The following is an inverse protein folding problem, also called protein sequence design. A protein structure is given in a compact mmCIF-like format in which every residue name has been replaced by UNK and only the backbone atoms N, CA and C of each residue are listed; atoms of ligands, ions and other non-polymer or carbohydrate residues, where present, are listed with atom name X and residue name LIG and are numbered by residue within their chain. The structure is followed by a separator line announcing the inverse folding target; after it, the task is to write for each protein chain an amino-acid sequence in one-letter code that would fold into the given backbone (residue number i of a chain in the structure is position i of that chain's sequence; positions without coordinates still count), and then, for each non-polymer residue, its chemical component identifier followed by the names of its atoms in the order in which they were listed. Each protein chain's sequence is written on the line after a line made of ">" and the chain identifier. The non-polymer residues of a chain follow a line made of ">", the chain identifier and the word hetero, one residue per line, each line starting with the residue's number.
data_IF_456845746685
#
_entry.id   IF_456845746685
#
_cell.length_a   1.000
_cell.length_b   1.000
_cell.length_c   1.000
_cell.angle_alpha   90.00
_cell.angle_beta   90.00
_cell.angle_gamma   90.00
#
_symmetry.space_group_name_H-M   'P 1'
#
loop_
_entity.id
_entity.type
_entity.pdbx_description
1 polymer ?
#
# COMPACT_ATOMS: atom_id res chain seq x y z
N UNK A 1 8.73 12.83 -16.39
CA UNK A 1 7.11 13.22 -15.94
C UNK A 1 6.23 11.88 -16.04
N UNK A 2 6.21 10.97 -15.33
CA UNK A 2 5.28 10.12 -15.16
C UNK A 2 3.79 10.12 -15.55
N UNK A 3 3.35 8.81 -15.13
CA UNK A 3 1.40 9.07 -15.92
C UNK A 3 0.91 8.72 -14.52
N UNK A 4 -0.62 9.29 -14.42
CA UNK A 4 -1.36 8.90 -13.61
C UNK A 4 -1.87 7.11 -13.58
N UNK A 5 -1.94 6.79 -12.68
CA UNK A 5 -3.45 5.69 -12.75
C UNK A 5 -4.49 5.87 -11.83
N UNK A 6 -5.77 5.52 -12.95
CA UNK A 6 -6.77 5.57 -12.36
C UNK A 6 -7.49 4.66 -12.74
N UNK A 7 -7.93 3.40 -11.66
CA UNK A 7 -8.35 2.22 -12.43
C UNK A 7 -9.79 2.14 -11.32
N UNK A 8 -10.89 1.52 -11.78
CA UNK A 8 -12.06 1.51 -11.39
C UNK A 8 -13.11 -0.38 -11.41
N UNK A 9 -13.08 -0.81 -10.11
CA UNK A 9 -13.46 -1.90 -9.80
C UNK A 9 -15.16 -2.06 -9.38
N UNK A 10 -15.95 -2.97 -10.33
CA UNK A 10 -17.39 -2.88 -9.52
C UNK A 10 -17.44 -3.89 -8.37
N UNK A 11 -18.25 -3.84 -7.40
CA UNK A 11 -18.27 -4.35 -6.45
C UNK A 11 -20.16 -4.79 -6.20
N UNK A 12 -20.75 -5.72 -6.05
CA UNK A 12 -22.04 -6.56 -6.56
C UNK A 12 -21.89 -6.93 -4.23
N UNK A 13 -23.15 -6.81 -4.14
CA UNK A 13 -24.03 -7.46 -3.18
C UNK A 13 -23.07 -7.05 -1.68
N UNK A 14 -23.07 -8.12 -0.86
CA UNK A 14 -22.15 -8.06 0.42
C UNK A 14 -20.37 -8.26 0.37
N UNK A 15 -20.53 -8.76 -0.91
CA UNK A 15 -18.36 -9.00 -1.45
C UNK A 15 -17.74 -7.96 -0.95
N UNK A 16 -17.85 -7.18 -0.54
CA UNK A 16 -16.91 -5.83 -0.40
C UNK A 16 -16.35 -5.29 1.44
N UNK A 17 -16.65 -6.76 1.93
CA UNK A 17 -16.40 -6.24 3.29
C UNK A 17 -14.32 -6.62 3.24
N UNK A 18 -14.18 -7.83 2.40
CA UNK A 18 -12.63 -7.96 2.70
C UNK A 18 -11.81 -6.72 2.40
N UNK A 19 -12.62 -6.14 1.15
CA UNK A 19 -11.72 -4.91 0.54
C UNK A 19 -11.95 -3.47 1.96
N UNK A 20 -13.36 -3.60 2.65
CA UNK A 20 -13.20 -2.72 3.47
C UNK A 20 -11.89 -3.20 4.63
N UNK A 21 -11.81 -4.23 4.86
CA UNK A 21 -10.91 -4.66 6.06
C UNK A 21 -9.58 -4.21 5.38
N UNK A 22 -9.18 -4.55 3.83
CA UNK A 22 -7.89 -3.85 3.41
C UNK A 22 -7.74 -2.32 3.93
N UNK A 23 -8.82 -1.94 3.36
CA UNK A 23 -8.47 -0.05 3.03
C UNK A 23 -8.57 0.23 4.49
N UNK A 24 -9.73 0.05 5.72
CA UNK A 24 -9.06 0.35 7.19
C UNK A 24 -8.40 -0.26 8.19
N UNK A 25 -7.57 -0.98 7.36
CA UNK A 25 -6.57 -1.68 7.99
C UNK A 25 -7.24 -2.28 9.29
N UNK A 26 -8.21 -3.19 9.43
CA UNK A 26 -8.65 -3.96 9.91
C UNK A 26 -7.85 -5.81 9.90
N UNK A 27 -7.39 -6.16 8.83
CA UNK A 27 -6.26 -6.55 8.42
C UNK A 27 -5.12 -6.11 7.70
N UNK A 28 -3.87 -5.99 8.32
CA UNK A 28 -2.93 -5.86 7.83
C UNK A 28 -2.23 -6.53 6.52
N UNK A 29 -2.43 -6.40 5.79
CA UNK A 29 -1.61 -6.98 4.12
C UNK A 29 0.23 -7.05 4.34
N UNK A 30 0.40 -8.15 4.05
CA UNK A 30 2.14 -8.40 3.83
C UNK A 30 3.05 -7.51 2.86
N UNK A 31 2.28 -6.33 2.21
CA UNK A 31 2.82 -5.30 1.45
C UNK A 31 2.67 -3.89 2.20
N UNK A 32 2.05 -4.30 3.28
CA UNK A 32 2.17 -2.61 4.25
C UNK A 32 2.96 -2.74 5.40
N UNK A 33 3.48 -1.66 5.20
CA UNK A 33 5.02 -1.29 6.23
C UNK A 33 4.18 -0.96 7.93
N UNK A 34 3.65 -1.91 8.72
CA UNK A 34 3.01 -1.55 10.20
C UNK A 34 2.95 -0.11 10.50
N UNK A 35 4.75 0.28 10.53
CA UNK A 35 5.38 1.48 10.97
C UNK A 35 4.73 2.88 10.66
N UNK A 36 4.64 2.44 9.46
CA UNK A 36 3.83 3.75 8.47
C UNK A 36 2.40 3.94 8.17
N UNK A 37 1.52 2.59 9.08
CA UNK A 37 0.30 3.04 8.48
C UNK A 37 -0.43 3.93 9.45
N UNK A 38 0.25 4.83 10.51
CA UNK A 38 -0.80 5.73 11.30
C UNK A 38 -0.54 6.90 10.14
N UNK A 39 -0.24 7.13 8.79
CA UNK A 39 0.61 7.92 8.28
C UNK A 39 -1.07 8.23 7.31
N UNK A 40 -1.64 6.89 7.47
CA UNK A 40 -3.15 6.73 6.64
C UNK A 40 -3.91 7.68 6.91
N UNK A 41 -4.98 8.30 5.78
CA UNK A 41 -5.97 9.24 6.39
C UNK A 41 -7.20 9.11 5.42
N UNK A 42 -8.20 9.50 6.27
CA UNK A 42 -9.45 9.84 5.96
C UNK A 42 -9.49 10.90 5.45
N UNK A 43 -9.89 11.08 4.55
CA UNK A 43 -10.54 12.66 3.44
C UNK A 43 -12.09 13.09 3.68
N UNK A 44 -12.81 11.53 3.88
CA UNK A 44 -14.32 11.92 3.54
C UNK A 44 -14.60 12.16 4.82
N UNK A 45 -15.46 12.57 5.65
CA UNK A 45 -15.86 12.71 7.13
C UNK A 45 -17.36 12.02 6.67
N UNK A 46 -17.59 10.83 7.48
CA UNK A 46 -18.76 9.83 7.72
C UNK A 46 -19.78 11.04 8.38
N UNK A 47 -20.75 10.04 7.72
CA UNK A 47 -22.24 10.78 8.61
C UNK A 47 -22.60 10.08 10.13
N UNK A 48 -22.97 11.15 11.09
CA UNK A 48 -23.32 10.81 12.28
C UNK A 48 -23.57 8.87 12.57
N UNK A 49 -23.21 8.26 13.25
CA UNK A 49 -24.11 7.44 13.65
C UNK A 49 -23.10 5.95 12.43
N UNK A 50 -22.49 6.37 11.43
CA UNK A 50 -21.66 5.78 10.54
C UNK A 50 -20.30 5.37 10.77
N UNK A 51 -20.25 3.89 10.67
CA UNK A 51 -19.16 4.11 11.33
C UNK A 51 -18.30 2.92 10.31
N UNK A 52 -17.11 3.46 9.21
CA UNK A 52 -16.61 2.87 8.62
C UNK A 52 -17.29 2.83 7.02
N UNK A 53 -16.52 2.09 6.06
CA UNK A 53 -17.19 2.18 4.57
C UNK A 53 -17.92 1.32 4.11
N UNK A 54 -18.10 0.06 4.49
CA UNK A 54 -19.26 -0.53 4.49
C UNK A 54 -20.56 0.32 4.94
N UNK A 55 -20.72 0.59 6.20
CA UNK A 55 -21.89 1.14 7.16
C UNK A 55 -22.37 2.49 5.85
N UNK A 56 -21.10 3.35 5.55
CA UNK A 56 -21.00 4.35 4.54
C UNK A 56 -21.97 4.45 2.95
N UNK A 57 -21.26 2.87 2.59
CA UNK A 57 -22.31 2.56 1.73
C UNK A 57 -23.31 2.05 1.32
N UNK A 58 -23.97 1.34 2.67
CA UNK A 58 -25.24 0.87 3.00
C UNK A 58 -25.98 2.24 3.55
N UNK A 59 -25.74 3.04 4.77
CA UNK A 59 -25.85 4.36 4.83
C UNK A 59 -26.76 5.17 3.29
N UNK A 60 -25.91 5.32 2.16
CA UNK A 60 -25.90 6.18 0.85
C UNK A 60 -27.13 5.44 0.72
N UNK A 61 -27.18 4.56 0.26
CA UNK A 61 -28.24 3.44 -0.66
C UNK A 61 -29.22 3.27 0.07
N UNK A 62 -29.05 3.48 1.28
CA UNK A 62 -30.64 3.85 2.62
C UNK A 62 -30.73 5.11 2.49
N UNK A 63 -30.21 5.76 1.93
CA UNK A 63 -30.82 7.47 2.51
C UNK A 63 -31.32 8.10 0.82
N UNK A 64 -30.81 7.57 -0.27
CA UNK A 64 -30.78 7.92 -1.39
C UNK A 64 -32.36 7.77 -2.51
N UNK A 65 -33.21 7.38 -1.55
CA UNK A 65 -34.72 7.78 -2.25
C UNK A 65 -35.09 6.87 -2.98
N UNK A 66 -34.33 5.31 -3.27
CA UNK A 66 -34.39 4.24 -4.13
C UNK A 66 -35.58 3.12 -4.08
N UNK A 67 -36.81 3.60 -4.25
CA UNK A 67 -37.80 3.18 -4.64
C UNK A 67 -38.38 1.76 -4.79
N UNK A 68 -37.10 1.10 -5.76
CA UNK A 68 -37.32 -0.65 -6.09
C UNK A 68 -36.37 -1.14 -5.32
N UNK A 69 -36.60 -2.54 -4.71
CA UNK A 69 -35.96 -3.60 -4.57
C UNK A 69 -34.32 -3.51 -5.12
N UNK A 70 -33.57 -3.46 -4.43
CA UNK A 70 -32.55 -3.92 -5.07
C UNK A 70 -31.91 -5.18 -4.76
N UNK A 71 -31.15 -6.01 -5.64
CA UNK A 71 -30.99 -7.75 -6.17
C UNK A 71 -29.56 -7.28 -5.49
N UNK A 72 -28.77 -8.41 -5.33
CA UNK A 72 -27.42 -8.90 -4.90
C UNK A 72 -26.90 -8.59 -5.72
N UNK A 73 -27.14 -8.77 -7.36
CA UNK A 73 -26.47 -8.88 -8.05
C UNK A 73 -25.70 -7.35 -8.85
N UNK A 74 -27.00 -6.46 -8.32
CA UNK A 74 -26.69 -5.14 -8.63
C UNK A 74 -25.24 -4.40 -7.97
N UNK A 75 -24.48 -3.69 -8.96
CA UNK A 75 -23.14 -2.86 -8.00
C UNK A 75 -24.00 -2.18 -6.91
N UNK A 76 -23.16 -1.96 -6.17
CA UNK A 76 -23.62 -1.20 -4.96
C UNK A 76 -22.49 -0.34 -4.85
N UNK A 77 -21.30 -0.40 -4.95
CA UNK A 77 -19.95 0.47 -4.75
C UNK A 77 -19.08 -0.05 -6.06
N UNK A 78 -18.47 1.12 -6.54
CA UNK A 78 -17.48 1.25 -7.77
C UNK A 78 -16.30 1.80 -6.85
N UNK A 79 -15.31 0.87 -6.62
CA UNK A 79 -14.02 0.92 -6.01
C UNK A 79 -13.31 1.27 -7.18
N UNK A 80 -12.54 2.47 -6.42
CA UNK A 80 -11.66 3.68 -6.97
C UNK A 80 -10.07 4.03 -6.80
N UNK A 81 -9.14 3.43 -7.44
CA UNK A 81 -7.44 3.36 -7.41
C UNK A 81 -7.02 4.74 -7.94
N UNK A 82 -6.55 5.62 -7.35
CA UNK A 82 -5.65 6.57 -7.24
C UNK A 82 -3.96 7.07 -7.47
N UNK A 83 -3.21 6.76 -8.23
CA UNK A 83 -1.96 7.11 -7.85
C UNK A 83 -1.26 7.30 -9.00
N UNK A 84 0.34 7.96 -8.93
CA UNK A 84 1.28 7.81 -10.09
C UNK A 84 2.28 6.90 -10.30
N UNK A 85 3.01 6.89 -11.27
CA UNK A 85 4.38 6.25 -10.96
C UNK A 85 5.11 6.34 -9.44
N UNK A 86 5.82 5.43 -8.88
CA UNK A 86 6.57 5.54 -7.70
C UNK A 86 7.03 6.56 -7.59
N UNK A 87 8.08 7.06 -8.40
CA UNK A 87 8.74 8.40 -8.54
C UNK A 87 8.08 9.36 -8.10
N UNK A 88 7.01 9.63 -9.35
CA UNK A 88 6.25 10.74 -9.21
C UNK A 88 5.16 10.51 -7.66
N UNK A 89 4.84 9.84 -7.32
CA UNK A 89 4.59 10.21 -5.77
C UNK A 89 5.33 10.57 -4.88
N UNK A 90 6.05 9.87 -5.04
CA UNK A 90 7.80 10.49 -3.82
C UNK A 90 7.92 11.29 -4.31
N UNK A 91 8.00 12.12 -5.28
CA UNK A 91 8.35 13.82 -5.76
C UNK A 91 7.59 14.69 -5.08
N UNK A 92 5.62 14.40 -5.46
CA UNK A 92 4.66 15.02 -4.52
C UNK A 92 4.97 15.12 -3.37
N UNK A 93 5.17 14.25 -3.01
CA UNK A 93 4.95 14.03 -1.09
C UNK A 93 6.71 14.66 -0.80
N UNK A 94 7.72 14.65 -1.03
CA UNK A 94 8.60 15.09 -0.74
C UNK A 94 8.61 16.64 -1.10
N UNK A 95 8.19 17.33 -2.11
CA UNK A 95 7.96 18.59 -2.52
C UNK A 95 6.62 19.11 -1.47
N UNK A 96 6.25 18.63 -0.62
CA UNK A 96 5.15 19.02 -0.07
C UNK A 96 3.91 19.19 -0.25
N UNK A 97 3.57 18.55 -1.76
CA UNK A 97 2.23 18.86 -2.21
C UNK A 97 1.35 17.70 -2.33
N UNK A 98 1.45 16.78 -1.14
CA UNK A 98 0.62 15.33 -1.25
C UNK A 98 -0.64 15.95 -0.87
N UNK A 99 -0.91 16.76 0.15
CA UNK A 99 -1.72 17.58 0.71
C UNK A 99 -2.77 18.11 0.18
N UNK A 100 -2.19 18.98 -0.99
CA UNK A 100 -3.26 19.70 -2.26
C UNK A 100 -3.54 18.33 -3.57
N UNK A 101 -2.64 17.57 -3.67
CA UNK A 101 -2.57 16.96 -4.54
C UNK A 101 -3.99 15.46 -4.40
N UNK A 102 -4.07 15.08 -3.01
CA UNK A 102 -5.33 14.64 -2.19
C UNK A 102 -6.78 15.54 -2.48
N UNK A 103 -6.39 16.45 -1.66
CA UNK A 103 -7.53 17.48 -2.01
C UNK A 103 -8.30 17.72 -3.47
N UNK A 104 -7.29 17.79 -4.65
CA UNK A 104 -7.89 18.09 -5.57
C UNK A 104 -8.54 16.59 -6.11
N UNK A 105 -7.81 15.55 -5.80
CA UNK A 105 -8.09 14.24 -6.41
C UNK A 105 -9.59 14.09 -5.80
N UNK A 106 -9.77 14.58 -4.73
CA UNK A 106 -11.19 14.62 -3.89
C UNK A 106 -12.32 15.11 -4.82
N UNK A 107 -11.60 16.52 -4.94
CA UNK A 107 -12.55 17.47 -5.57
C UNK A 107 -13.02 17.16 -6.99
N UNK A 108 -12.13 16.41 -7.43
CA UNK A 108 -12.35 15.75 -8.80
C UNK A 108 -13.63 14.80 -8.72
N UNK A 109 -13.31 14.00 -7.85
CA UNK A 109 -14.02 12.66 -7.16
C UNK A 109 -15.61 13.09 -7.24
N UNK A 110 -15.67 14.35 -6.29
CA UNK A 110 -16.72 14.88 -5.73
C UNK A 110 -17.77 15.51 -7.04
N UNK A 111 -16.88 16.30 -7.87
CA UNK A 111 -17.45 17.16 -8.93
C UNK A 111 -17.60 16.28 -9.58
N UNK A 112 -16.65 15.23 -10.21
CA UNK A 112 -17.36 13.88 -11.19
C UNK A 112 -18.85 13.06 -11.30
N UNK A 113 -18.50 12.44 -9.88
CA UNK A 113 -19.45 11.55 -9.55
C UNK A 113 -20.60 12.11 -8.49
N UNK A 114 -20.70 13.34 -7.64
CA UNK A 114 -21.30 14.19 -6.93
C UNK A 114 -21.01 13.91 -5.44
N UNK A 115 -20.90 14.98 -4.68
CA UNK A 115 -20.57 14.88 -3.35
C UNK A 115 -21.22 13.77 -2.45
N UNK A 116 -21.91 13.52 -2.18
CA UNK A 116 -22.85 12.78 -1.61
C UNK A 116 -22.74 10.75 -2.31
N UNK A 117 -22.08 11.13 -3.14
CA UNK A 117 -21.75 9.03 -3.61
C UNK A 117 -20.11 8.59 -3.67
N UNK A 118 -19.53 10.11 -3.09
CA UNK A 118 -18.14 9.72 -2.67
C UNK A 118 -17.91 9.62 -1.10
N UNK A 119 -18.58 8.05 -0.92
CA UNK A 119 -18.45 7.93 0.65
C UNK A 119 -17.66 7.59 1.74
N UNK A 120 -16.52 7.45 1.08
CA UNK A 120 -14.85 7.01 1.29
C UNK A 120 -13.96 7.01 0.44
N UNK A 121 -12.78 8.24 0.93
CA UNK A 121 -11.53 8.08 0.50
C UNK A 121 -10.79 8.48 1.31
N UNK A 122 -9.79 7.28 1.24
CA UNK A 122 -8.23 6.60 2.18
C UNK A 122 -7.00 6.66 1.18
N UNK A 123 -6.36 7.34 2.24
CA UNK A 123 -5.02 7.82 1.82
C UNK A 123 -4.16 6.40 2.23
N UNK A 124 -3.57 5.55 1.48
CA UNK A 124 -2.31 4.48 2.06
C UNK A 124 -0.73 5.25 1.55
N UNK A 125 -0.22 5.50 2.85
CA UNK A 125 1.17 5.04 2.86
C UNK A 125 2.14 4.76 3.64
N UNK A 126 1.48 3.29 3.51
CA UNK A 126 2.25 2.45 4.45
C UNK A 126 2.62 1.39 3.68
N UNK A 127 2.02 1.27 1.94
CA UNK A 127 2.42 0.70 0.99
C UNK A 127 3.32 1.07 0.42
N UNK A 128 3.89 0.41 -0.99
CA UNK A 128 5.32 0.75 -1.53
C UNK A 128 5.20 2.28 -2.14
N UNK A 129 4.17 2.36 -2.87
CA UNK A 129 3.55 3.89 -3.66
C UNK A 129 1.83 4.31 -2.94
N UNK A 130 2.10 5.82 -2.06
CA UNK A 130 1.13 6.77 -1.76
C UNK A 130 0.12 6.43 -2.83
N UNK A 131 -0.96 6.09 -2.37
CA UNK A 131 -2.36 5.67 -3.22
C UNK A 131 -3.77 5.94 -2.51
N UNK A 132 -4.57 6.70 -3.34
CA UNK A 132 -6.08 7.00 -2.94
C UNK A 132 -7.00 5.80 -3.12
N UNK A 133 -7.79 5.26 -2.38
CA UNK A 133 -8.59 4.27 -2.25
C UNK A 133 -10.26 5.30 -2.60
N UNK A 134 -11.21 5.28 -3.19
CA UNK A 134 -11.94 5.97 -2.93
C UNK A 134 -13.23 4.82 -3.50
N UNK A 135 -14.60 4.97 -2.93
CA UNK A 135 -15.65 4.63 -3.02
C UNK A 135 -16.81 5.28 -3.60
N UNK A 136 -17.09 4.76 -4.23
CA UNK A 136 -18.64 5.41 -5.01
C UNK A 136 -19.47 4.72 -5.24
N UNK A 137 -20.91 5.05 -5.10
CA UNK A 137 -22.19 5.08 -4.99
C UNK A 137 -22.93 5.12 -5.91
N UNK A 138 -22.85 4.23 -6.57
CA UNK A 138 -23.59 4.71 -8.14
C UNK A 138 -24.33 5.16 -8.75
N UNK A 139 -25.35 6.10 -7.81
CA UNK A 139 -26.25 6.35 -7.74
C UNK A 139 -26.71 7.47 -9.05
N UNK A 140 -27.45 7.18 -9.60
CA UNK A 140 -27.84 8.12 -10.90
C UNK A 140 -29.59 8.89 -11.17
N UNK A 141 -29.68 9.65 -11.48
CA UNK A 141 -31.14 10.28 -11.46
C UNK A 141 -31.60 10.39 -12.80
N UNK A 142 -32.50 10.57 -13.69
CA UNK A 142 -32.98 10.73 -14.94
C UNK A 142 -33.72 9.23 -15.85
N UNK A 143 -33.49 9.50 -16.89
CA UNK A 143 -33.99 8.02 -17.89
C UNK A 143 -32.70 6.96 -17.99
N UNK A 144 -32.97 5.82 -18.12
CA UNK A 144 -32.18 4.52 -18.35
C UNK A 144 -31.90 4.67 -19.69
N UNK A 145 -30.59 4.69 -19.96
CA UNK A 145 -29.73 4.77 -20.88
C UNK A 145 -30.24 3.80 -22.01
N UNK A 146 -30.01 2.77 -21.81
CA UNK A 146 -30.90 1.60 -22.86
C UNK A 146 -32.45 1.78 -23.45
N UNK A 147 -32.95 2.78 -22.49
CA UNK A 147 -34.54 3.33 -23.16
C UNK A 147 -34.19 4.48 -23.99
N UNK A 148 -33.31 5.01 -23.99
CA UNK A 148 -33.35 5.95 -25.62
C UNK A 148 -32.88 5.57 -26.79
N UNK A 149 -31.86 3.98 -26.58
CA UNK A 149 -31.51 3.15 -27.84
C UNK A 149 -32.40 2.59 -28.14
N UNK A 150 -34.12 2.64 -27.60
CA UNK A 150 -35.04 1.37 -28.55
C UNK A 150 -35.84 2.61 -29.87
N UNK A 151 -35.65 2.02 -31.19
CA UNK A 151 -36.34 2.43 -31.74
C UNK A 151 -37.71 2.46 -31.60
N UNK A 152 -39.20 2.95 -31.42
CA UNK A 152 -40.30 2.76 -30.86
C UNK A 152 -41.05 1.72 -32.17
N UNK A 153 -40.57 0.65 -32.40
CA UNK A 153 -41.45 -0.42 -33.09
C UNK A 153 -43.05 -0.22 -32.97
N UNK A 154 -43.55 -0.16 -33.58
CA UNK A 154 -44.60 -0.24 -33.96
C UNK A 154 -45.34 -1.82 -33.24
N UNK A 155 -46.43 -1.67 -32.30
CA UNK A 155 -46.74 -2.66 -31.84
C UNK A 155 -46.09 -3.41 -30.62
N UNK A 156 -45.56 -3.25 -30.19
CA UNK A 156 -45.00 -4.22 -28.69
C UNK A 156 -45.54 -3.00 -27.76
N UNK A 157 -46.38 -3.91 -26.23
CA UNK A 157 -46.48 -2.79 -25.50
C UNK A 157 -45.38 -2.29 -24.61
N UNK A 158 -45.74 -0.68 -24.66
CA UNK A 158 -44.50 0.19 -23.81
C UNK A 158 -44.98 0.34 -22.41
N UNK A 159 -44.19 -0.40 -22.01
CA UNK A 159 -44.05 0.01 -20.36
C UNK A 159 -44.06 1.63 -19.91
N UNK A 160 -44.70 2.13 -18.94
CA UNK A 160 -45.11 3.16 -18.48
C UNK A 160 -43.93 3.83 -17.92
N UNK A 161 -43.29 4.80 -19.09
CA UNK A 161 -41.47 5.11 -18.64
C UNK A 161 -42.03 6.17 -17.15
N UNK A 162 -41.20 5.77 -16.28
CA UNK A 162 -41.39 6.89 -15.00
C UNK A 162 -40.05 7.80 -14.99
N UNK A 163 -40.60 8.97 -15.13
CA UNK A 163 -39.10 10.05 -15.52
C UNK A 163 -38.63 10.50 -13.87
N UNK A 164 -37.10 10.60 -13.59
CA UNK A 164 -36.50 10.96 -13.05
C UNK A 164 -37.02 10.31 -11.67
N UNK A 165 -36.32 8.75 -12.17
CA UNK A 165 -36.54 7.59 -10.60
C UNK A 165 -34.59 7.77 -10.40
N UNK A 166 -34.52 7.99 -9.14
CA UNK A 166 -33.14 7.38 -8.33
C UNK A 166 -32.91 5.69 -8.36
N UNK A 167 -31.75 5.87 -8.59
CA UNK A 167 -31.64 4.14 -8.86
C UNK A 167 -29.68 3.83 -8.49
N UNK A 168 -29.59 2.95 -8.61
CA UNK A 168 -28.02 2.63 -8.56
C UNK A 168 -28.30 1.85 -10.12
N UNK A 169 -27.04 2.46 -10.75
CA UNK A 169 -26.51 1.98 -12.13
C UNK A 169 -24.88 2.46 -12.56
N UNK A 170 -24.33 1.63 -12.40
CA UNK A 170 -22.97 1.28 -12.79
C UNK A 170 -22.78 1.96 -13.83
N UNK A 171 -23.26 1.03 -14.62
CA UNK A 171 -23.00 1.18 -16.23
C UNK A 171 -23.40 2.39 -16.82
N UNK A 172 -24.34 3.24 -16.56
CA UNK A 172 -24.48 4.59 -16.47
C UNK A 172 -23.59 5.96 -16.22
N UNK A 173 -22.65 5.43 -15.23
CA UNK A 173 -21.94 6.09 -14.79
C UNK A 173 -20.13 5.71 -15.58
N UNK A 174 -20.19 4.01 -15.16
CA UNK A 174 -18.56 3.74 -16.00
C UNK A 174 -19.47 3.14 -17.52
N UNK A 175 -19.55 3.92 -18.15
CA UNK A 175 -19.65 3.71 -19.68
C UNK A 175 -18.66 4.10 -20.47
N UNK A 176 -17.86 3.67 -21.94
CA UNK A 176 -16.75 3.96 -22.62
C UNK A 176 -16.51 5.02 -22.72
N UNK A 177 -17.19 5.91 -23.04
CA UNK A 177 -17.47 7.49 -23.24
C UNK A 177 -17.20 8.49 -21.94
N UNK A 178 -17.70 7.87 -21.08
CA UNK A 178 -17.28 8.49 -20.10
C UNK A 178 -15.59 8.22 -19.20
N UNK A 179 -15.72 7.09 -19.18
CA UNK A 179 -14.05 6.17 -19.03
C UNK A 179 -13.38 7.38 -19.73
N UNK A 180 -13.29 7.59 -21.31
CA UNK A 180 -11.85 8.47 -22.07
C UNK A 180 -12.00 9.85 -21.20
N UNK A 181 -13.12 10.26 -21.11
CA UNK A 181 -13.83 12.30 -20.33
C UNK A 181 -12.82 11.67 -18.91
N UNK A 182 -13.52 10.55 -17.90
CA UNK A 182 -12.27 10.86 -16.81
C UNK A 182 -11.01 10.75 -16.71
N UNK A 183 -10.09 9.92 -17.34
CA UNK A 183 -8.79 9.54 -17.63
C UNK A 183 -8.73 11.55 -18.40
N UNK A 184 -9.18 11.75 -19.76
CA UNK A 184 -8.54 13.43 -19.90
C UNK A 184 -9.03 14.41 -18.93
N UNK A 185 -9.84 14.41 -18.00
CA UNK A 185 -10.07 15.35 -16.81
C UNK A 185 -9.71 15.19 -15.62
N UNK A 186 -9.30 14.26 -15.80
CA UNK A 186 -8.36 13.89 -14.47
C UNK A 186 -6.68 14.07 -14.62
N UNK A 187 -6.37 14.05 -16.26
CA UNK A 187 -4.96 14.48 -16.51
C UNK A 187 -4.73 15.79 -16.57
N UNK A 188 -5.82 16.40 -16.71
CA UNK A 188 -6.29 17.98 -16.80
C UNK A 188 -6.15 18.80 -14.92
N UNK A 189 -6.35 17.98 -14.28
CA UNK A 189 -6.91 18.46 -12.85
C UNK A 189 -5.23 17.94 -11.86
N UNK A 190 -4.42 17.16 -12.43
CA UNK A 190 -3.37 16.51 -12.00
C UNK A 190 -1.63 16.96 -12.77
N UNK A 191 -2.30 17.42 -13.91
CA UNK A 191 -1.25 18.29 -14.77
C UNK A 191 -0.14 19.22 -13.99
N UNK A 192 -0.50 20.14 -13.49
CA UNK A 192 0.70 20.70 -12.43
C UNK A 192 1.21 20.03 -11.23
N UNK A 193 0.95 18.83 -10.73
CA UNK A 193 1.87 17.85 -10.11
C UNK A 193 2.66 16.85 -11.44
N UNK A 194 2.42 17.29 -12.33
CA UNK A 194 3.49 16.91 -13.55
C UNK A 194 2.84 15.02 -13.72
N UNK A 195 1.75 14.88 -13.58
CA UNK A 195 1.36 13.79 -13.88
C UNK A 195 0.67 13.71 -15.44
N UNK A 196 0.64 12.68 -15.82
CA UNK A 196 -0.21 12.96 -17.40
C UNK A 196 -0.89 11.80 -17.87
N UNK A 197 -1.48 11.63 -18.57
CA UNK A 197 -2.49 10.88 -19.09
C UNK A 197 -1.87 9.58 -19.89
N UNK A 198 -2.46 8.46 -19.32
CA UNK A 198 -1.69 7.39 -20.15
C UNK A 198 -2.36 7.31 -21.50
N UNK A 199 -1.73 6.56 -22.47
CA UNK A 199 -1.65 6.25 -23.75
C UNK A 199 -3.28 5.72 -23.97
N UNK A 200 -3.47 6.77 -25.02
CA UNK A 200 -5.08 6.70 -25.49
C UNK A 200 -5.12 5.02 -26.06
N UNK A 201 -6.19 4.34 -26.53
CA UNK A 201 -6.34 3.19 -26.74
C UNK A 201 -5.18 2.45 -26.68
N UNK A 202 -4.65 2.09 -25.70
CA UNK A 202 -3.94 1.00 -25.17
C UNK A 202 -4.26 -0.08 -25.44
N UNK A 203 -3.39 -1.40 -25.72
CA UNK A 203 -3.43 -2.89 -25.32
C UNK A 203 -3.15 -3.38 -24.38
N UNK A 204 -2.54 -2.63 -23.27
CA UNK A 204 -2.38 -2.98 -22.11
C UNK A 204 -3.94 -3.73 -21.32
N UNK A 205 -3.80 -4.87 -20.78
CA UNK A 205 -4.04 -5.64 -20.14
C UNK A 205 -4.35 -5.53 -18.54
N UNK A 206 -5.09 -4.95 -17.62
CA UNK A 206 -5.14 -4.94 -16.47
C UNK A 206 -4.56 -6.31 -15.41
N UNK A 207 -3.68 -6.16 -14.94
CA UNK A 207 -3.27 -7.69 -14.08
C UNK A 207 -3.39 -7.24 -12.73
N UNK A 208 -3.81 -8.36 -11.65
CA UNK A 208 -4.09 -8.44 -10.72
C UNK A 208 -2.76 -7.94 -9.89
N UNK A 209 -2.56 -6.75 -8.65
CA UNK A 209 -1.42 -6.97 -8.00
C UNK A 209 -0.83 -8.23 -7.85
N UNK A 210 -1.03 -9.43 -7.63
CA UNK A 210 -0.37 -11.07 -7.07
C UNK A 210 0.12 -11.81 -8.60
N UNK A 211 -0.75 -11.50 -9.83
CA UNK A 211 -0.22 -11.43 -10.95
C UNK A 211 1.05 -10.36 -11.49
N UNK A 212 1.07 -9.22 -10.91
CA UNK A 212 2.18 -8.61 -11.21
C UNK A 212 3.69 -9.23 -10.20
N UNK A 213 3.33 -9.17 -9.07
CA UNK A 213 4.64 -9.84 -8.55
C UNK A 213 4.82 -11.16 -9.12
N UNK A 214 4.23 -12.08 -9.40
CA UNK A 214 4.14 -13.40 -10.37
C UNK A 214 5.42 -13.03 -11.42
N UNK A 215 4.90 -12.18 -12.51
CA UNK A 215 5.22 -11.95 -13.61
C UNK A 215 6.81 -11.53 -13.64
N UNK A 216 6.99 -10.35 -12.41
CA UNK A 216 8.43 -9.35 -12.02
C UNK A 216 8.92 -10.50 -11.32
N UNK A 217 8.84 -11.61 -10.41
CA UNK A 217 10.00 -12.77 -9.86
C UNK A 217 9.94 -13.69 -10.81
N UNK A 218 9.15 -14.05 -12.43
CA UNK A 218 9.75 -14.90 -13.32
C UNK A 218 10.52 -14.39 -14.26
N UNK A 219 10.20 -12.91 -14.50
CA UNK A 219 11.32 -12.25 -15.27
C UNK A 219 12.47 -12.00 -14.60
N UNK A 220 12.55 -11.68 -13.38
CA UNK A 220 13.41 -11.19 -12.85
C UNK A 220 14.54 -12.49 -12.88
N UNK A 221 13.87 -13.75 -12.55
CA UNK A 221 14.86 -15.41 -12.38
C UNK A 221 14.93 -15.84 -13.98
N UNK A 222 14.54 -15.14 -14.99
CA UNK A 222 14.84 -15.29 -16.26
C UNK A 222 15.93 -14.41 -16.72
N UNK A 223 15.88 -13.06 -16.59
CA UNK A 223 17.07 -12.55 -16.65
C UNK A 223 18.57 -12.43 -15.74
N UNK A 224 18.07 -13.04 -14.58
CA UNK A 224 19.61 -13.33 -13.88
C UNK A 224 19.81 -14.89 -14.64
N UNK A 225 19.04 -15.93 -15.05
CA UNK A 225 19.71 -16.84 -16.10
C UNK A 225 20.15 -16.44 -17.48
N UNK A 226 19.46 -15.65 -17.92
CA UNK A 226 20.18 -14.43 -18.90
C UNK A 226 21.62 -14.38 -19.04
N UNK A 227 21.50 -13.81 -17.81
CA UNK A 227 23.20 -12.77 -17.22
C UNK A 227 24.00 -13.87 -16.89
N UNK A 228 23.91 -15.01 -16.47
CA UNK A 228 24.28 -16.28 -15.69
C UNK A 228 24.63 -16.96 -17.53
N UNK A 229 24.22 -17.35 -18.46
CA UNK A 229 24.58 -17.65 -19.28
C UNK A 229 25.42 -16.44 -20.93
N UNK A 230 25.17 -15.36 -20.08
CA UNK A 230 26.23 -14.48 -21.11
C UNK A 230 27.45 -14.75 -20.10
N UNK A 231 27.59 -14.34 -18.95
CA UNK A 231 28.56 -14.22 -18.54
C UNK A 231 29.44 -15.74 -18.83
N UNK A 232 28.77 -16.73 -18.55
CA UNK A 232 29.39 -17.83 -18.94
C UNK A 232 30.19 -17.96 -20.98
N UNK A 233 29.05 -17.24 -21.81
CA UNK A 233 29.64 -17.12 -23.15
C UNK A 233 30.84 -16.28 -23.38
N UNK A 234 31.23 -14.76 -22.27
CA UNK A 234 31.95 -14.22 -22.24
C UNK A 234 32.96 -14.80 -21.87
N UNK A 235 33.19 -15.57 -20.97
CA UNK A 235 34.43 -16.53 -20.14
C UNK A 235 34.83 -17.39 -21.12
N UNK A 236 33.92 -17.98 -21.72
CA UNK A 236 34.43 -18.59 -23.28
C UNK A 236 35.11 -17.85 -24.36
N UNK A 237 34.36 -17.08 -24.90
CA UNK A 237 35.06 -15.85 -26.09
C UNK A 237 36.08 -15.92 -25.42
N UNK A 238 36.52 -15.16 -24.08
CA UNK A 238 37.80 -14.61 -23.38
C UNK A 238 39.00 -15.81 -23.27
N UNK A 239 38.26 -17.08 -22.87
CA UNK A 239 39.14 -17.95 -22.95
C UNK A 239 39.71 -18.93 -24.34
N UNK A 240 38.72 -18.67 -25.55
CA UNK A 240 39.13 -18.90 -26.95
C UNK A 240 40.36 -17.75 -27.48
N UNK A 241 39.88 -16.19 -27.02
CA UNK A 241 40.64 -15.36 -27.68
C UNK A 241 41.92 -15.53 -26.79
N UNK A 242 42.03 -15.83 -25.62
CA UNK A 242 43.56 -16.05 -24.84
C UNK A 242 44.44 -17.54 -25.50
N UNK A 243 43.78 -18.14 -26.16
CA UNK A 243 44.27 -19.73 -26.71
C UNK A 243 44.41 -19.35 -28.02
N UNK A 244 43.84 -18.22 -29.09
CA UNK A 244 44.08 -18.02 -29.85
C UNK A 244 44.74 -17.14 -30.43
N UNK A 245 45.12 -16.05 -29.19
CA UNK A 245 46.21 -15.05 -28.94
C UNK A 245 47.23 -16.28 -28.92
N UNK A 246 47.51 -16.86 -27.72
CA UNK A 246 48.75 -17.47 -28.06
C UNK A 246 48.75 -18.87 -29.14
N UNK A 247 48.12 -19.09 -29.83
CA UNK A 247 48.41 -19.86 -30.97
C UNK A 247 49.10 -19.07 -31.93
N UNK A 248 48.30 -17.87 -32.05
CA UNK A 248 48.68 -16.91 -32.53
C UNK A 248 50.60 -16.18 -32.35
N UNK A 249 50.18 -16.08 -31.32
CA UNK A 249 51.74 -15.84 -30.88
C UNK A 249 53.05 -16.92 -30.52
N UNK A 250 52.34 -18.37 -31.20
CA UNK A 250 53.57 -19.41 -31.58
C UNK A 250 54.22 -18.76 -32.67
N UNK A 251 55.68 -18.89 -32.86
CA UNK A 251 56.49 -18.99 -33.95
C UNK A 251 56.37 -19.11 -34.99
N UNK A 252 55.89 -20.53 -35.63
CA UNK A 252 55.21 -21.07 -36.87
C UNK A 252 53.88 -20.20 -37.37
N UNK A 253 53.19 -19.60 -36.63
CA UNK A 253 52.05 -18.67 -37.45
C UNK A 253 52.60 -17.50 -38.07
N UNK A 254 53.98 -16.86 -36.91
CA UNK A 254 54.28 -15.03 -37.64
C UNK A 254 55.40 -15.62 -38.82
N UNK A 255 55.84 -16.63 -38.89
CA UNK A 255 56.61 -17.57 -40.10
C UNK A 255 55.74 -17.84 -41.36
N UNK A 256 54.35 -18.82 -40.80
CA UNK A 256 53.39 -19.06 -42.13
C UNK A 256 52.55 -18.14 -42.46
N UNK A 257 52.76 -16.71 -41.90
CA UNK A 257 51.60 -15.61 -41.82
C UNK A 257 52.20 -14.68 -43.06
N UNK A 258 53.57 -14.21 -42.35
CA UNK A 258 54.12 -13.77 -43.47
C UNK A 258 54.77 -14.55 -44.75
N UNK A 259 54.93 -15.40 -44.88
CA UNK A 259 55.12 -16.36 -45.77
C UNK A 259 53.88 -16.82 -46.69
N UNK A 260 52.73 -16.58 -46.02
CA UNK A 260 51.53 -16.67 -46.89
C UNK A 260 50.85 -15.13 -46.80
N UNK A 261 51.03 -14.24 -46.22
CA UNK A 261 51.10 -12.85 -47.02
C UNK A 261 51.64 -12.05 -48.32
N UNK A 262 53.16 -13.08 -48.48
CA UNK A 262 54.12 -12.35 -49.32
C UNK A 262 53.41 -13.62 -50.75
N UNK A 263 53.26 -15.01 -50.01
CA UNK A 263 52.58 -15.80 -51.41
C UNK A 263 51.02 -15.18 -51.74
N UNK A 264 50.55 -14.54 -51.06
CA UNK A 264 49.16 -13.78 -51.54
C UNK A 264 49.02 -12.66 -52.21
N UNK A 265 49.86 -11.73 -51.72
CA UNK A 265 50.07 -10.60 -52.69
C UNK A 265 50.90 -10.79 -53.32
N UNK A 266 51.88 -11.81 -53.89
CA UNK A 266 52.74 -12.38 -55.45
C UNK A 266 51.33 -12.71 -55.98
N UNK A 267 50.37 -13.70 -55.58
CA UNK A 267 49.32 -14.16 -56.07
C UNK A 267 48.29 -13.55 -56.65
N UNK A 268 47.59 -12.28 -55.36
CA UNK A 268 46.92 -11.94 -56.30
C UNK A 268 47.53 -10.76 -57.14
N UNK A 269 48.53 -9.93 -56.91
CA UNK A 269 48.92 -9.25 -57.81
C UNK A 269 49.26 -9.29 -59.09
N UNK A 270 49.24 -11.05 -59.91
CA UNK A 270 48.62 -11.45 -61.19
C UNK A 270 47.59 -11.26 -61.43
N UNK A 271 46.51 -11.77 -60.46
CA UNK A 271 45.12 -11.83 -61.03
C UNK A 271 44.08 -11.46 -60.47
N UNK A 272 44.25 -9.84 -59.38
CA UNK A 272 43.38 -8.78 -59.55
C UNK A 272 44.63 -7.39 -59.71
N UNK A 273 44.38 -6.99 -60.95
CA UNK A 273 45.01 -5.52 -60.95
C UNK A 273 45.12 -4.47 -59.91
N UNK A 274 46.84 -3.82 -59.40
CA UNK A 274 47.24 -3.26 -58.68
C UNK A 274 46.41 -2.21 -58.44
N UNK A 275 45.63 -1.73 -58.43
CA UNK A 275 44.55 -1.07 -58.14
C UNK A 275 43.49 -1.62 -57.56
N UNK A 276 42.88 -2.62 -57.13
CA UNK A 276 41.59 -3.26 -56.30
C UNK A 276 42.46 -3.47 -55.03
N UNK A 277 43.69 -4.01 -54.88
CA UNK A 277 44.70 -3.92 -54.49
C UNK A 277 44.86 -3.24 -53.22
N UNK A 278 45.14 -2.40 -53.76
CA UNK A 278 45.45 -0.67 -53.14
C UNK A 278 44.08 0.05 -52.20
N UNK A 279 43.19 -0.54 -52.64
CA UNK A 279 41.93 -0.01 -52.80
C UNK A 279 41.11 -0.94 -51.00
N UNK A 280 41.43 -2.51 -51.13
CA UNK A 280 41.25 -3.16 -50.26
C UNK A 280 42.34 -2.65 -49.02
N UNK A 281 43.38 -2.40 -49.24
CA UNK A 281 44.68 -1.21 -48.17
C UNK A 281 43.91 -0.13 -47.75
N UNK A 282 43.71 0.48 -48.47
CA UNK A 282 42.88 1.52 -47.88
C UNK A 282 42.21 1.71 -46.92
N UNK A 283 41.05 0.75 -47.31
CA UNK A 283 40.14 0.56 -46.79
C UNK A 283 40.11 0.04 -45.57
N UNK A 284 41.22 -1.04 -45.35
CA UNK A 284 41.92 -1.91 -44.05
C UNK A 284 42.09 -0.83 -43.19
N UNK A 285 43.35 0.21 -43.76
CA UNK A 285 43.74 1.36 -42.78
C UNK A 285 42.65 1.81 -41.76
N UNK A 286 41.75 2.55 -42.74
CA UNK A 286 40.34 3.17 -42.72
C UNK A 286 39.88 3.04 -40.89
N UNK A 287 39.07 1.88 -41.69
CA UNK A 287 38.80 0.64 -40.36
C UNK A 287 39.21 0.57 -38.89
N UNK A 288 41.14 0.37 -39.42
CA UNK A 288 41.72 0.23 -37.89
C UNK A 288 41.63 1.58 -37.00
N UNK A 289 41.86 2.62 -38.05
CA UNK A 289 41.56 3.72 -37.32
C UNK A 289 40.36 4.27 -36.54
N UNK A 290 39.03 3.95 -37.81
CA UNK A 290 38.29 4.13 -37.03
C UNK A 290 37.78 3.05 -35.61
N UNK A 291 38.29 1.47 -35.59
CA UNK A 291 38.24 0.89 -34.50
C UNK A 291 38.77 1.73 -33.26
N UNK A 292 40.05 2.34 -33.83
CA UNK A 292 41.06 3.29 -32.60
C UNK A 292 40.48 4.04 -31.76
N UNK A 293 39.81 4.63 -32.69
CA UNK A 293 39.17 6.08 -32.23
C UNK A 293 37.27 5.51 -31.84
N UNK A 294 37.27 4.64 -31.69
CA UNK A 294 36.10 4.08 -30.53
C UNK A 294 36.38 3.56 -29.99
N UNK A 295 37.52 3.36 -29.83
CA UNK A 295 38.35 2.32 -28.48
C UNK A 295 38.35 3.33 -27.52
N UNK A 296 38.77 4.23 -28.08
CA UNK A 296 39.36 5.85 -27.17
C UNK A 296 37.94 6.54 -26.27
N UNK A 297 37.00 6.43 -27.52
CA UNK A 297 35.59 6.98 -27.06
C UNK A 297 35.02 6.30 -25.89
N UNK A 298 35.67 4.59 -26.00
CA UNK A 298 35.01 3.59 -24.93
C UNK A 298 35.81 3.86 -23.46
N UNK A 299 36.67 4.15 -23.66
CA UNK A 299 37.25 4.55 -22.36
C UNK A 299 37.44 5.66 -21.68
N UNK A 300 36.81 6.85 -22.08
CA UNK A 300 36.30 7.93 -22.00
C UNK A 300 34.99 8.21 -21.66
N UNK A 301 34.40 7.29 -22.05
CA UNK A 301 32.69 6.84 -21.49
C UNK A 301 32.62 5.70 -20.27
N UNK A 302 33.69 4.94 -20.23
CA UNK A 302 34.22 4.24 -18.77
C UNK A 302 34.76 4.96 -17.71
N UNK A 303 35.58 6.10 -17.51
CA UNK A 303 35.85 7.09 -16.98
C UNK A 303 34.98 7.81 -16.37
N UNK A 304 34.09 8.58 -17.60
CA UNK A 304 33.14 8.92 -16.98
C UNK A 304 31.75 8.63 -16.04
N UNK A 305 31.68 6.97 -16.27
CA UNK A 305 30.52 6.21 -15.31
C UNK A 305 31.41 6.35 -14.33
N UNK A 306 32.57 5.70 -13.99
CA UNK A 306 33.47 5.28 -12.95
C UNK A 306 33.50 6.97 -12.27
N UNK A 307 33.11 7.87 -12.45
CA UNK A 307 33.52 8.94 -11.65
C UNK A 307 32.13 9.64 -11.04
N UNK A 308 31.25 9.29 -12.08
CA UNK A 308 29.37 9.11 -11.78
C UNK A 308 29.32 8.43 -10.22
N UNK A 309 29.69 7.08 -10.40
CA UNK A 309 29.78 5.96 -9.53
C UNK A 309 30.38 6.71 -8.31
N UNK A 310 31.69 6.54 -8.57
CA UNK A 310 32.36 7.26 -7.36
C UNK A 310 31.54 8.62 -6.46
N UNK A 311 30.92 9.41 -7.17
CA UNK A 311 29.99 10.48 -6.53
C UNK A 311 29.21 10.32 -5.92
N UNK A 312 28.62 9.59 -6.33
CA UNK A 312 27.31 8.85 -6.12
C UNK A 312 27.39 8.29 -4.66
N UNK A 313 28.62 7.02 -4.61
CA UNK A 313 28.95 6.35 -3.42
C UNK A 313 29.46 7.77 -2.39
N UNK A 314 30.01 8.78 -2.25
CA UNK A 314 30.00 9.71 -1.47
C UNK A 314 29.08 9.85 -0.85
N UNK A 315 27.89 11.02 -2.08
CA UNK A 315 26.67 11.55 -1.40
C UNK A 315 25.83 10.36 -0.79
N UNK A 316 25.63 9.03 -1.25
CA UNK A 316 25.19 8.33 -0.12
C UNK A 316 25.62 7.69 0.91
N UNK A 317 26.95 7.73 1.16
CA UNK A 317 27.44 8.11 2.55
C UNK A 317 27.52 8.89 3.52
N UNK A 318 27.59 10.26 2.90
CA UNK A 318 27.31 11.76 3.56
C UNK A 318 25.79 11.41 4.14
N UNK A 319 24.73 11.17 2.91
CA UNK A 319 23.45 11.10 3.37
C UNK A 319 23.09 10.12 4.74
N UNK A 320 23.70 8.84 4.50
CA UNK A 320 24.05 7.93 5.59
C UNK A 320 24.58 8.34 7.36
N UNK A 321 25.30 9.09 6.96
CA UNK A 321 26.12 9.47 8.51
C UNK A 321 25.22 11.18 8.89
N UNK A 322 24.27 12.34 7.83
CA UNK A 322 23.42 12.45 8.41
C UNK A 322 22.18 12.44 8.87
N UNK A 323 21.27 10.76 8.45
CA UNK A 323 20.60 10.07 8.98
C UNK A 323 20.85 9.26 10.14
N UNK A 324 22.30 8.87 10.59
CA UNK A 324 22.35 8.16 12.04
C UNK A 324 22.44 9.40 12.73
N UNK A 325 22.96 10.45 12.30
CA UNK A 325 22.90 11.88 13.07
C UNK A 325 22.26 12.30 14.00
N UNK A 326 21.29 12.22 13.52
CA UNK A 326 19.64 12.44 13.41
C UNK A 326 18.75 11.55 14.32
N UNK A 327 19.19 10.41 13.84
CA UNK A 327 18.61 9.30 14.62
C UNK A 327 18.50 9.00 16.05
N UNK A 328 20.50 8.96 16.01
CA UNK A 328 20.62 9.47 17.77
C UNK A 328 20.28 10.49 18.67
N UNK A 329 20.23 11.64 17.58
CA UNK A 329 19.87 12.72 18.39
C UNK A 329 17.87 12.48 18.70
N UNK A 330 17.54 12.35 17.91
CA UNK A 330 16.25 12.04 18.68
C UNK A 330 15.95 11.35 19.88
N UNK A 331 16.82 10.15 19.88
CA UNK A 331 16.74 8.70 20.43
C UNK A 331 17.02 9.43 21.51
N UNK A 332 17.99 10.78 21.87
CA UNK A 332 18.52 10.53 23.11
C UNK A 332 17.62 12.06 23.40
N UNK A 333 17.00 12.90 22.74
CA UNK A 333 15.88 13.44 23.05
C UNK A 333 14.70 13.05 23.35
N UNK A 334 14.32 11.48 22.94
CA UNK A 334 13.23 11.44 23.61
C UNK A 334 13.31 10.26 24.97
N UNK A 335 14.67 10.00 25.18
CA UNK A 335 14.85 9.27 26.29
C UNK A 335 14.68 10.08 27.49
N UNK A 336 15.26 11.79 27.40
CA UNK A 336 14.97 12.23 28.05
C UNK A 336 14.03 12.91 28.57
N UNK A 337 12.47 12.97 27.70
CA UNK A 337 11.40 13.53 27.43
C UNK A 337 10.76 12.72 28.90
N UNK A 338 11.07 10.88 28.08
CA UNK A 338 10.44 10.07 29.26
C UNK A 338 10.78 9.57 30.33
N UNK A 339 12.18 10.26 30.41
CA UNK A 339 12.68 10.56 31.82
C UNK A 339 12.01 11.47 32.68
N UNK A 340 12.09 12.59 32.13
CA UNK A 340 11.21 13.97 32.45
C UNK A 340 9.84 13.29 33.29
N UNK A 341 9.39 12.82 32.10
CA UNK A 341 8.01 12.06 32.25
C UNK A 341 7.41 10.97 33.94
N UNK A 342 8.55 10.40 33.58
CA UNK A 342 8.73 9.14 34.35
C UNK A 342 9.12 10.16 36.18
N UNK A 343 9.90 11.24 36.27
CA UNK A 343 9.72 11.56 37.05
C UNK A 343 8.76 12.87 37.47
N UNK A 344 8.42 13.40 36.52
CA UNK A 344 6.74 14.06 36.84
C UNK A 344 5.54 12.81 37.91
N UNK A 345 5.53 11.28 37.11
CA UNK A 345 4.35 10.53 37.42
C UNK A 345 5.20 9.97 39.02
N UNK A 346 6.07 9.97 39.17
CA UNK A 346 6.95 9.55 40.52
C UNK A 346 6.43 10.67 41.48
N UNK A 347 6.63 11.66 41.14
CA UNK A 347 6.44 13.16 42.17
C UNK A 347 4.50 12.52 42.12
N UNK A 348 3.89 12.85 41.31
CA UNK A 348 2.79 12.86 41.42
C UNK A 348 2.29 11.49 42.16
N UNK A 349 2.30 10.64 42.17
CA UNK A 349 1.99 8.98 42.66
C UNK A 349 2.31 9.55 44.31
N UNK A 350 3.59 9.77 44.65
CA UNK A 350 4.06 10.58 46.13
C UNK A 350 2.87 11.38 46.55
N UNK A 351 2.99 12.53 46.08
CA UNK A 351 1.98 13.63 46.36
C UNK A 351 0.25 13.45 46.61
N UNK A 352 -0.02 12.35 45.61
CA UNK A 352 -1.05 11.92 45.60
C UNK A 352 -1.52 10.45 45.65
N UNK A 353 -1.21 9.67 47.22
CA UNK A 353 -1.19 8.20 47.14
C UNK A 353 -2.62 7.74 46.70
N UNK A 354 -3.36 8.32 46.17
CA UNK A 354 -4.97 7.72 46.37
C UNK A 354 -5.26 7.44 44.71
N UNK A 355 -3.91 8.31 43.83
CA UNK A 355 -3.70 7.93 42.18
C UNK A 355 -3.04 6.95 42.22
N UNK A 356 -2.01 6.24 42.34
CA UNK A 356 -1.91 4.55 42.83
C UNK A 356 -2.54 3.89 42.87
N UNK A 357 -3.65 3.80 43.53
CA UNK A 357 -4.60 3.34 43.90
C UNK A 357 -5.59 2.77 42.50
N UNK A 358 -6.04 4.16 42.30
CA UNK A 358 -6.78 4.44 40.92
C UNK A 358 -5.81 3.52 39.83
N UNK A 359 -4.95 4.09 39.44
CA UNK A 359 -3.68 3.24 38.01
C UNK A 359 -4.34 1.87 38.34
N UNK A 360 -3.96 1.64 39.63
CA UNK A 360 -3.85 -0.02 40.23
C UNK A 360 -5.44 -0.63 39.44
N UNK A 361 -6.26 0.17 40.22
CA UNK A 361 -7.73 -0.73 40.00
C UNK A 361 -7.85 -0.49 38.44
N UNK A 362 -7.53 0.54 37.87
CA UNK A 362 -7.78 0.88 36.57
C UNK A 362 -7.52 -0.04 35.64
N UNK A 363 -5.96 -0.95 36.19
CA UNK A 363 -5.68 -1.86 35.17
C UNK A 363 -6.20 -3.55 35.47
N UNK A 364 -6.40 -2.78 36.78
CA UNK A 364 -7.26 -4.31 37.47
C UNK A 364 -8.68 -4.64 36.75
N UNK A 365 -9.57 -3.36 36.44
CA UNK A 365 -10.45 -3.46 35.63
C UNK A 365 -10.43 -3.60 34.53
N UNK A 366 -9.73 -3.29 33.50
CA UNK A 366 -9.50 -3.75 32.06
C UNK A 366 -8.68 -4.77 31.87
N UNK A 367 -8.03 -5.68 32.92
CA UNK A 367 -7.57 -6.95 33.03
C UNK A 367 -8.47 -7.84 32.62
N UNK A 368 -9.79 -7.40 33.42
CA UNK A 368 -11.24 -8.16 33.83
C UNK A 368 -12.04 -8.34 32.93
N UNK A 369 -12.00 -7.28 31.58
CA UNK A 369 -12.84 -7.26 30.50
C UNK A 369 -13.40 -5.71 30.88
N UNK A 370 -13.57 -4.84 31.65
CA UNK A 370 -14.42 -3.29 31.68
C UNK A 370 -13.62 -2.43 30.37
N UNK A 371 -15.00 -1.83 30.21
CA UNK A 371 -14.23 -0.47 28.97
C UNK A 371 -14.01 0.53 29.35
N UNK A 372 -13.07 1.55 28.86
CA UNK A 372 -12.54 2.91 29.16
C UNK A 372 -13.75 3.53 29.72
N UNK A 373 -15.09 3.80 29.61
CA UNK A 373 -15.84 4.22 29.78
C UNK A 373 -16.79 3.50 31.06
N UNK A 374 -16.93 2.23 31.19
CA UNK A 374 -17.25 1.70 32.21
C UNK A 374 -16.28 1.96 33.61
N UNK A 375 -14.93 1.78 33.65
CA UNK A 375 -13.93 2.01 34.32
C UNK A 375 -13.84 3.39 34.66
N UNK A 376 -13.89 4.67 34.05
CA UNK A 376 -14.08 6.16 34.18
C UNK A 376 -15.83 5.69 35.28
N UNK A 377 -16.59 5.65 35.22
CA UNK A 377 -17.75 5.40 36.09
C UNK A 377 -17.26 4.80 37.25
N UNK A 378 -17.09 3.37 37.37
CA UNK A 378 -16.16 2.89 38.53
C UNK A 378 -14.87 3.44 39.37
N UNK A 379 -14.36 4.31 38.72
CA UNK A 379 -13.48 5.29 39.35
C UNK A 379 -13.62 6.42 40.13
N UNK A 380 -14.92 6.85 40.21
CA UNK A 380 -15.80 7.64 40.61
C UNK A 380 -16.67 7.34 41.85
N UNK A 381 -16.66 5.64 41.85
CA UNK A 381 -17.23 5.35 43.35
C UNK A 381 -19.13 4.83 42.60
N UNK A 382 -18.96 5.29 41.34
CA UNK A 382 -20.72 5.04 40.83
C UNK A 382 -20.84 3.58 40.57
N UNK A 383 -21.78 2.90 41.05
CA UNK A 383 -22.41 1.56 40.99
C UNK A 383 -22.48 1.71 39.41
N UNK A 384 -21.72 0.46 38.54
CA UNK A 384 -22.39 -0.07 37.22
C UNK A 384 -23.29 -1.52 37.29
N UNK A 385 -23.98 -1.46 36.30
CA UNK A 385 -24.97 -2.52 36.48
C UNK A 385 -24.50 -3.18 35.05
N UNK A 386 -23.68 -4.43 35.15
CA UNK A 386 -22.92 -5.27 34.37
C UNK A 386 -23.88 -6.47 33.88
N UNK A 387 -23.89 -7.03 32.62
CA UNK A 387 -24.35 -8.30 32.03
C UNK A 387 -23.28 -8.62 30.98
N UNK A 388 -22.87 -9.76 31.21
CA UNK A 388 -21.63 -10.02 29.87
C UNK A 388 -20.58 -11.06 30.78
N UNK A 389 -19.50 -10.91 29.97
CA UNK A 389 -18.59 -11.95 30.78
C UNK A 389 -17.34 -10.80 31.13
N UNK A 390 -16.88 -11.60 32.20
CA UNK A 390 -15.59 -11.03 33.48
C UNK A 390 -14.53 -11.95 33.64
N UNK A 391 -13.14 -11.33 33.00
CA UNK A 391 -12.12 -12.39 33.19
C UNK A 391 -11.41 -12.89 34.44
N UNK A 392 -11.16 -13.46 34.83
CA UNK A 392 -10.03 -13.96 36.14
C UNK A 392 -8.71 -14.46 35.47
N UNK A 393 -7.94 -13.44 35.93
CA UNK A 393 -6.39 -14.11 35.63
C UNK A 393 -6.22 -15.07 36.50
N UNK A 394 -6.51 -15.61 38.06
CA UNK A 394 -6.49 -16.50 39.07
C UNK A 394 -6.58 -17.76 38.38
N UNK A 395 -8.33 -17.72 37.41
CA UNK A 395 -8.40 -19.30 36.85
C UNK A 395 -8.58 -19.06 35.24
N UNK A 396 -7.48 -17.84 34.68
CA UNK A 396 -7.30 -17.92 33.41
C UNK A 396 -8.41 -18.13 32.47
N UNK A 397 -9.63 -17.82 32.93
CA UNK A 397 -11.34 -18.19 32.36
C UNK A 397 -11.98 -17.00 31.94
N UNK A 398 -12.72 -16.60 31.39
CA UNK A 398 -13.88 -15.91 31.66
C UNK A 398 -14.93 -16.44 32.45
N UNK A 399 -16.30 -15.99 32.88
CA UNK A 399 -17.14 -16.11 33.88
C UNK A 399 -18.23 -15.25 33.13
N UNK A 400 -19.54 -15.87 32.85
CA UNK A 400 -20.58 -15.04 32.85
C UNK A 400 -21.23 -14.46 33.79
N UNK A 401 -21.61 -13.36 34.02
CA UNK A 401 -22.37 -12.60 35.18
C UNK A 401 -23.93 -12.03 34.41
N UNK A 402 -24.70 -12.01 34.86
CA UNK A 402 -26.40 -11.35 34.32
C UNK A 402 -26.53 -10.42 35.52
N UNK A 403 -27.00 -9.37 34.81
CA UNK A 403 -27.37 -8.28 35.55
C UNK A 403 -26.80 -7.91 37.59
N UNK A 404 -25.46 -7.77 37.47
CA UNK A 404 -24.40 -7.90 38.44
C UNK A 404 -24.43 -6.05 38.48
N UNK A 405 -24.65 -5.71 39.83
CA UNK A 405 -23.60 -4.07 40.71
C UNK A 405 -22.47 -4.47 40.62
N UNK A 406 -21.74 -3.99 39.98
CA UNK A 406 -19.98 -3.53 39.88
C UNK A 406 -20.02 -2.37 40.95
N UNK A 407 -19.24 -2.31 41.71
CA UNK A 407 -18.73 -1.23 42.29
C UNK A 407 -17.41 -1.19 43.31
N UNK A 408 -16.74 -0.03 42.65
CA UNK A 408 -15.49 -0.01 43.56
C UNK A 408 -15.50 0.89 44.62
N UNK A 409 -14.95 0.63 46.34
CA UNK A 409 -15.05 1.10 47.24
C UNK A 409 -14.06 1.87 47.43
N UNK A 410 -13.55 2.41 48.50
CA UNK A 410 -12.64 2.92 49.56
C UNK A 410 -12.68 2.65 50.40
N UNK A 411 -12.22 1.86 51.63
CA UNK A 411 -12.25 1.65 52.93
C UNK A 411 -11.55 3.33 53.73
N UNK A 412 -12.55 3.27 54.86
CA UNK A 412 -11.86 4.20 55.19
C UNK A 412 -11.04 3.80 56.26
N UNK A 413 -10.70 2.52 56.75
CA UNK A 413 -9.42 2.12 57.60
C UNK A 413 -8.47 1.57 57.06
N UNK A 414 -8.47 1.55 55.39
CA UNK A 414 -7.14 1.87 54.78
C UNK A 414 -6.78 2.60 53.54
N UNK A 415 -6.68 3.94 54.46
CA UNK A 415 -6.00 5.01 53.36
C UNK A 415 -5.09 4.63 52.37
N UNK A 416 -6.03 5.20 50.50
CA UNK A 416 -5.42 4.87 49.22
C UNK A 416 -5.39 3.44 48.92
N UNK A 417 -6.27 2.59 49.33
CA UNK A 417 -6.86 1.12 48.87
C UNK A 417 -8.26 1.40 48.42
N UNK A 418 -7.91 0.58 47.08
CA UNK A 418 -9.62 0.41 46.40
C UNK A 418 -9.75 -1.27 46.21
N UNK A 419 -10.93 -1.16 46.63
CA UNK A 419 -11.41 -2.84 46.43
C UNK A 419 -12.81 -2.99 45.73
N UNK A 420 -12.65 -3.33 44.73
CA UNK A 420 -13.71 -4.07 43.47
C UNK A 420 -14.48 -4.81 43.86
N UNK A 421 -15.94 -4.84 43.45
CA UNK A 421 -16.66 -5.61 44.02
C UNK A 421 -17.99 -5.73 43.10
N UNK A 422 -18.33 -7.40 42.80
CA UNK A 422 -19.48 -7.60 42.27
C UNK A 422 -20.72 -7.84 43.36
N UNK A 423 -21.91 -7.22 43.23
CA UNK A 423 -23.06 -8.12 44.45
C UNK A 423 -22.50 -7.93 45.32
N UNK A 424 -21.92 -6.78 46.07
CA UNK A 424 -21.31 -6.61 47.25
C UNK A 424 -20.53 -7.81 47.68
N UNK A 425 -19.71 -8.43 47.02
CA UNK A 425 -19.02 -9.68 47.42
C UNK A 425 -17.31 -9.17 46.57
N UNK A 426 -16.41 -9.48 47.34
CA UNK A 426 -15.24 -8.72 46.57
C UNK A 426 -15.08 -9.54 45.68
N UNK A 427 -14.14 -9.03 44.34
CA UNK A 427 -14.07 -9.86 43.23
C UNK A 427 -13.41 -11.08 42.99
N UNK A 428 -12.47 -10.74 44.14
CA UNK A 428 -11.51 -12.38 44.38
C UNK A 428 -12.21 -13.71 44.53
N UNK A 429 -13.01 -13.10 45.97
CA UNK A 429 -14.15 -14.28 46.42
C UNK A 429 -14.85 -14.44 45.35
N UNK A 430 -15.77 -13.57 45.10
CA UNK A 430 -16.72 -13.84 43.71
C UNK A 430 -16.06 -14.89 42.81
N UNK A 431 -15.09 -14.73 42.01
CA UNK A 431 -14.32 -15.62 41.29
C UNK A 431 -14.07 -17.01 41.64
N UNK A 432 -13.50 -17.08 42.91
CA UNK A 432 -13.53 -18.22 43.90
C UNK A 432 -15.05 -18.88 43.83
N UNK A 433 -16.02 -18.37 44.06
CA UNK A 433 -17.35 -19.35 44.23
C UNK A 433 -17.50 -19.55 43.19
N UNK A 434 -17.82 -18.51 41.58
CA UNK A 434 -17.92 -18.90 40.75
C UNK A 434 -17.22 -20.43 40.21
N UNK A 435 -16.08 -20.23 39.94
CA UNK A 435 -15.20 -21.70 39.89
C UNK A 435 -15.50 -22.84 40.86
N UNK A 436 -16.19 -22.61 42.28
CA UNK A 436 -15.88 -23.91 42.97
C UNK A 436 -17.60 -24.21 42.42
N UNK A 437 -18.66 -23.36 41.89
CA UNK A 437 -19.69 -23.91 41.03
C UNK A 437 -19.78 -25.04 40.42
N UNK A 438 -18.72 -24.56 39.35
CA UNK A 438 -17.89 -25.53 38.30
C UNK A 438 -17.06 -26.66 38.42
N UNK A 439 -17.03 -27.15 39.88
CA UNK A 439 -16.21 -28.44 40.09
C UNK A 439 -17.46 -29.69 40.44
N UNK A 440 -17.44 -30.37 40.11
CA UNK A 440 -18.35 -31.52 39.83
C UNK A 440 -17.72 -31.84 41.40
N UNK A 441 -19.61 -32.40 42.11
CA UNK A 441 -19.40 -32.70 43.76
C UNK A 441 -19.03 -34.27 43.59
N UNK A 442 -17.79 -34.17 44.35
CA UNK A 442 -16.90 -35.88 44.16
C UNK A 442 -17.78 -36.15 45.86
N UNK A 443 -18.63 -36.93 44.97
CA UNK A 443 -19.65 -37.51 46.49
C UNK A 443 -18.38 -38.64 47.06
N UNK A 444 -17.82 -38.76 47.79
CA UNK A 444 -17.01 -40.19 48.39
C UNK A 444 -17.94 -40.55 49.11
N UNK A 445 -18.56 -42.00 48.68
CA UNK A 445 -18.86 -43.02 49.14
C UNK A 445 -17.97 -43.90 50.23
N UNK A 446 -17.99 -44.32 51.39
CA UNK A 446 -17.38 -44.77 52.55
C UNK A 446 -17.89 -46.14 52.41
#
# INVERSE_FOLDING_TARGET
>A
MGHFSLDFKKAKGSSDARESDHIERKVIPDNADPTRTHLNRELVKMPSGVYGRDEAIAHRIKTAGIKRKITNDQVRVIRTMLSGTHEDMMNIAANGQLDDWCNDSLKWLQDTFGKENVVSVVLHMDEHTPHLHASIVPIVIGERRKARSKPTEEGKRTYRKKANAVRLCADDVLNRDKMIGYHDSYAEAMGKYGLKRGVRGSDARHTTTAQYYRNIKRETERLQNCMKLLQSDVEEAERLLKQTKNEINTEKLQAAKTEAKTALVSKIGSLLGSGKLKEVEQHNRKLCELVKDREQYIDELHEKIQRMEDSHSQQLGEMQQIHQAEVVELKSKHATEVSLLNDIVRKAKHWFPMLEARLQMENLCRKIGFTVEQIGVLLTGKALNFSGSLYSEEHKRKFNVENAEIKVFSDSTKPNQLFLYINRQPVIEWFKVQWNKLRPFKTILR
#
